data_IF_862783801892
#
_entry.id   IF_862783801892
#
_cell.length_a   1.000
_cell.length_b   1.000
_cell.length_c   1.000
_cell.angle_alpha   90.00
_cell.angle_beta   90.00
_cell.angle_gamma   90.00
#
_symmetry.space_group_name_H-M   'P 1'
#
loop_
_entity.id
_entity.type
_entity.pdbx_description
1 polymer ?
#
# COMPACT_ATOMS: atom_id res chain seq x y z
N UNK A 1 60.04 -43.07 14.23
CA UNK A 1 59.70 -41.77 15.54
C UNK A 1 59.53 -40.61 15.46
N UNK A 2 58.31 -40.71 15.38
CA UNK A 2 57.03 -39.14 14.98
C UNK A 2 58.17 -38.29 16.37
N UNK A 3 58.49 -37.19 15.45
CA UNK A 3 59.02 -35.90 16.37
C UNK A 3 57.85 -35.84 17.41
N UNK A 4 58.69 -35.09 18.57
CA UNK A 4 57.35 -34.51 19.25
C UNK A 4 56.70 -33.46 18.81
N UNK A 5 57.68 -32.71 18.06
CA UNK A 5 57.08 -31.20 17.51
C UNK A 5 55.66 -31.94 16.63
N UNK A 6 55.77 -32.46 15.42
CA UNK A 6 55.27 -33.28 14.39
C UNK A 6 54.07 -33.75 15.24
N UNK A 7 54.17 -34.40 16.34
CA UNK A 7 52.93 -34.43 16.99
C UNK A 7 51.86 -33.52 17.67
N UNK A 8 52.36 -32.31 17.73
CA UNK A 8 52.04 -30.94 18.56
C UNK A 8 51.28 -30.04 17.55
N UNK A 9 51.87 -30.32 15.75
CA UNK A 9 51.41 -29.85 14.62
C UNK A 9 50.03 -30.56 14.48
N UNK A 10 49.62 -31.64 14.32
CA UNK A 10 48.95 -32.55 14.20
C UNK A 10 47.82 -32.24 14.96
N UNK A 11 48.22 -31.93 16.42
CA UNK A 11 47.30 -31.80 17.35
C UNK A 11 46.37 -30.64 16.89
N UNK A 12 47.62 -29.50 16.82
CA UNK A 12 47.13 -28.00 16.45
C UNK A 12 46.41 -28.39 15.21
N UNK A 13 46.31 -28.77 14.28
CA UNK A 13 46.00 -29.11 12.74
C UNK A 13 44.40 -29.47 12.83
N UNK A 14 44.19 -30.69 14.22
CA UNK A 14 42.99 -31.33 14.21
C UNK A 14 42.03 -30.00 14.86
N UNK A 15 42.92 -29.95 15.33
CA UNK A 15 42.13 -28.27 16.84
C UNK A 15 41.44 -27.38 16.24
N UNK A 16 42.53 -26.92 15.18
CA UNK A 16 41.71 -26.12 13.83
C UNK A 16 40.79 -26.29 13.06
N UNK A 17 40.63 -27.62 12.77
CA UNK A 17 39.66 -27.91 12.06
C UNK A 17 38.51 -27.93 12.57
N UNK A 18 38.47 -28.60 14.15
CA UNK A 18 37.55 -28.07 14.90
C UNK A 18 37.14 -26.71 15.37
N UNK A 19 37.55 -25.77 15.60
CA UNK A 19 37.06 -24.33 15.24
C UNK A 19 36.50 -24.23 13.99
N UNK A 20 36.95 -24.59 13.14
CA UNK A 20 36.46 -24.12 11.95
C UNK A 20 35.11 -24.23 11.45
N UNK A 21 34.77 -26.29 11.97
CA UNK A 21 33.93 -26.67 11.80
C UNK A 21 32.63 -26.00 12.62
N UNK A 22 32.70 -25.81 13.82
CA UNK A 22 32.33 -25.04 15.26
C UNK A 22 31.68 -23.85 14.39
N UNK A 23 32.70 -23.04 13.91
CA UNK A 23 32.02 -21.68 13.28
C UNK A 23 30.69 -21.60 12.39
N UNK A 24 31.64 -22.79 11.18
CA UNK A 24 30.71 -23.50 10.18
C UNK A 24 29.42 -23.31 10.64
N UNK A 25 28.89 -24.25 11.50
CA UNK A 25 27.78 -24.27 12.38
C UNK A 25 27.41 -23.25 12.96
N UNK A 26 28.07 -22.71 13.48
CA UNK A 26 27.08 -21.10 14.19
C UNK A 26 26.50 -20.54 13.00
N UNK A 27 27.24 -20.12 11.99
CA UNK A 27 26.88 -19.44 10.43
C UNK A 27 25.67 -20.10 10.19
N UNK A 28 25.80 -21.24 10.32
CA UNK A 28 24.11 -21.88 9.64
C UNK A 28 23.19 -21.88 10.46
N UNK A 29 23.31 -21.83 11.56
CA UNK A 29 22.53 -21.92 12.74
C UNK A 29 22.10 -20.38 12.49
N UNK A 30 22.89 -19.09 12.37
CA UNK A 30 22.30 -17.73 11.96
C UNK A 30 21.34 -17.72 11.63
N UNK A 31 21.80 -17.89 10.32
CA UNK A 31 21.19 -17.85 9.00
C UNK A 31 19.85 -18.49 8.63
N UNK A 32 20.17 -19.58 9.55
CA UNK A 32 18.77 -20.45 9.60
C UNK A 32 17.51 -19.61 10.50
N UNK A 33 18.12 -19.41 12.21
CA UNK A 33 17.79 -18.18 12.37
C UNK A 33 16.98 -16.66 11.99
N UNK A 34 17.57 -16.37 11.23
CA UNK A 34 17.38 -15.15 10.66
C UNK A 34 15.96 -15.33 9.47
N UNK A 35 16.66 -16.57 8.63
CA UNK A 35 15.14 -16.56 7.80
C UNK A 35 13.94 -17.18 8.29
N UNK A 36 14.16 -17.88 9.30
CA UNK A 36 12.98 -18.25 9.71
C UNK A 36 12.22 -17.28 10.99
N UNK A 37 12.67 -16.43 11.43
CA UNK A 37 11.81 -15.03 12.12
C UNK A 37 11.96 -14.10 10.97
N UNK A 38 12.62 -13.47 10.09
CA UNK A 38 12.27 -12.75 9.17
C UNK A 38 11.76 -13.11 7.78
N UNK A 39 11.32 -14.06 7.07
CA UNK A 39 10.81 -14.33 5.99
C UNK A 39 11.05 -13.50 5.04
N UNK A 40 11.64 -13.87 3.86
CA UNK A 40 11.66 -12.62 3.22
C UNK A 40 10.62 -12.56 1.94
N UNK A 41 10.29 -11.73 2.02
CA UNK A 41 8.47 -10.99 1.23
C UNK A 41 8.62 -10.16 0.00
N UNK A 42 8.68 -11.55 -0.80
CA UNK A 42 8.86 -10.69 -2.06
C UNK A 42 7.36 -9.85 -2.92
N UNK A 43 7.35 -8.64 -3.04
CA UNK A 43 6.97 -7.58 -3.15
C UNK A 43 7.39 -7.04 -4.91
N UNK A 44 5.82 -6.75 -5.51
CA UNK A 44 5.59 -6.01 -6.88
C UNK A 44 6.15 -4.45 -6.59
N UNK A 45 6.37 -4.22 -7.89
CA UNK A 45 6.99 -3.00 -8.02
C UNK A 45 5.76 -1.84 -7.51
N UNK A 46 4.43 -2.15 -7.45
CA UNK A 46 3.44 -1.32 -6.28
C UNK A 46 3.38 -1.75 -5.13
N UNK A 47 4.59 -2.19 -4.58
CA UNK A 47 4.76 -2.87 -2.93
C UNK A 47 4.07 -3.51 -2.40
N UNK A 48 2.98 -4.43 -3.47
CA UNK A 48 1.76 -5.59 -2.68
C UNK A 48 2.79 -6.84 -3.48
N UNK A 49 2.10 -7.50 -2.00
CA UNK A 49 2.80 -8.84 -1.97
C UNK A 49 2.71 -9.97 -3.03
N UNK A 50 3.65 -10.31 -3.74
CA UNK A 50 3.43 -11.25 -5.08
C UNK A 50 2.46 -12.52 -4.47
N UNK A 51 2.60 -12.82 -2.99
CA UNK A 51 1.65 -13.95 -2.57
C UNK A 51 0.21 -13.67 -2.43
N UNK A 52 -0.27 -12.31 -3.10
CA UNK A 52 -1.12 -12.10 -2.74
C UNK A 52 -2.26 -11.55 -1.68
N UNK A 53 -1.58 -11.73 -0.11
CA UNK A 53 -1.87 -11.39 0.79
C UNK A 53 -2.00 -10.12 1.29
N UNK A 54 -2.75 -9.81 1.71
CA UNK A 54 -3.65 -8.07 1.49
C UNK A 54 -4.24 -7.94 3.21
N UNK A 55 -3.94 -6.99 3.92
CA UNK A 55 -4.22 -7.22 5.54
C UNK A 55 -5.49 -6.35 5.62
N UNK A 56 -5.50 -4.74 4.62
CA UNK A 56 -7.09 -4.09 5.20
C UNK A 56 -6.79 -4.10 3.39
N UNK A 57 -7.99 -3.74 2.47
CA UNK A 57 -8.39 -3.12 1.23
C UNK A 57 -8.79 -1.77 1.72
N UNK A 58 -8.28 -0.78 1.60
CA UNK A 58 -9.00 0.60 1.06
C UNK A 58 -9.00 1.33 0.21
N UNK A 59 -10.29 1.32 -0.24
CA UNK A 59 -10.29 2.33 -1.90
C UNK A 59 -10.88 3.73 -1.21
N UNK A 60 -9.94 4.49 -1.60
CA UNK A 60 -10.21 6.04 -1.70
C UNK A 60 -10.95 6.13 -3.38
N UNK A 61 -12.01 7.12 -3.48
CA UNK A 61 -12.85 7.86 -4.55
C UNK A 61 -12.99 9.10 -4.51
N UNK A 62 -12.36 9.83 -5.37
CA UNK A 62 -11.82 10.81 -5.61
C UNK A 62 -12.94 11.75 -6.21
N UNK A 63 -13.83 12.72 -6.04
CA UNK A 63 -14.42 13.44 -6.92
C UNK A 63 -13.78 14.59 -7.31
N UNK A 64 -13.53 14.68 -8.81
CA UNK A 64 -12.67 15.80 -9.10
C UNK A 64 -13.60 16.63 -10.09
N UNK A 65 -14.60 16.54 -10.21
CA UNK A 65 -15.82 16.98 -11.04
C UNK A 65 -16.08 18.09 -10.35
N UNK A 66 -15.49 18.76 -8.74
CA UNK A 66 -16.15 19.49 -8.76
C UNK A 66 -14.68 20.66 -7.15
N UNK A 67 -15.18 21.94 -7.88
CA UNK A 67 -13.50 22.80 -7.15
C UNK A 67 -14.09 22.73 -5.44
N UNK A 68 -12.49 21.41 -4.84
CA UNK A 68 -12.89 22.71 -3.45
C UNK A 68 -12.27 23.44 -3.35
N UNK A 69 -12.48 24.29 -1.93
CA UNK A 69 -11.71 25.11 -1.52
C UNK A 69 -10.20 25.40 -0.95
N UNK A 70 -9.50 26.03 -0.76
CA UNK A 70 -8.38 25.80 -0.60
C UNK A 70 -8.45 25.28 0.91
N UNK A 71 -9.33 25.91 1.86
CA UNK A 71 -9.22 25.29 3.15
C UNK A 71 -9.92 23.96 2.62
N UNK A 72 -11.16 23.39 2.22
CA UNK A 72 -10.85 21.62 2.19
C UNK A 72 -9.83 21.14 1.60
N UNK A 73 -9.32 21.28 0.32
CA UNK A 73 -8.31 20.80 0.11
C UNK A 73 -7.17 20.68 1.02
N UNK A 74 -6.95 21.65 2.64
CA UNK A 74 -5.86 21.49 3.12
C UNK A 74 -6.60 20.93 3.91
N UNK A 75 -7.98 20.43 4.48
CA UNK A 75 -8.34 19.62 5.60
C UNK A 75 -8.20 18.21 4.76
N UNK A 76 -8.90 17.67 3.89
CA UNK A 76 -8.85 16.66 3.28
C UNK A 76 -7.21 16.15 3.34
N UNK A 77 -6.47 16.68 2.13
CA UNK A 77 -4.43 16.56 2.82
C UNK A 77 -4.04 16.77 3.68
N UNK A 78 -4.79 16.46 5.07
CA UNK A 78 -4.38 16.27 6.57
C UNK A 78 -5.31 15.30 6.75
N UNK A 79 -6.65 14.59 6.90
CA UNK A 79 -7.39 13.31 6.93
C UNK A 79 -6.35 12.53 5.94
N UNK A 80 -6.10 12.60 5.22
CA UNK A 80 -5.86 11.73 4.07
C UNK A 80 -3.85 10.88 4.17
N UNK A 81 -3.09 11.93 5.07
CA UNK A 81 -2.01 11.58 5.59
C UNK A 81 -2.03 11.16 6.95
N UNK A 82 -3.16 11.13 7.67
CA UNK A 82 -3.63 10.42 8.83
C UNK A 82 -3.81 9.06 8.67
N UNK A 83 -4.38 9.41 7.54
CA UNK A 83 -4.86 7.79 7.15
C UNK A 83 -3.69 6.94 6.09
N UNK A 84 -2.90 7.09 5.83
CA UNK A 84 -1.81 6.84 4.91
C UNK A 84 -0.85 6.69 6.26
N UNK A 85 -0.18 7.19 7.25
CA UNK A 85 0.55 7.38 8.47
C UNK A 85 0.07 6.06 9.10
N UNK A 86 -1.07 5.94 9.47
CA UNK A 86 -1.71 4.61 10.30
C UNK A 86 -1.89 4.07 9.70
N UNK A 87 -1.88 3.42 8.38
CA UNK A 87 -1.81 2.16 7.54
C UNK A 87 -1.36 0.94 7.99
N UNK A 88 -1.79 -0.18 8.62
CA UNK A 88 -1.24 -1.54 8.35
C UNK A 88 -0.44 -1.70 7.13
N UNK A 89 0.60 -2.62 7.44
CA UNK A 89 1.78 -2.99 6.73
C UNK A 89 0.34 -4.10 5.93
N UNK A 90 1.23 -4.16 4.64
CA UNK A 90 0.40 -5.38 3.84
C UNK A 90 -1.03 -4.63 3.26
N UNK A 91 -1.51 -3.69 3.76
CA UNK A 91 -2.79 -2.81 3.85
C UNK A 91 -2.36 -1.80 1.86
N UNK A 92 -3.51 -2.49 1.19
CA UNK A 92 -3.61 -2.02 -0.19
C UNK A 92 -4.59 -1.02 -0.53
N UNK A 93 -4.21 0.18 -1.22
CA UNK A 93 -4.41 1.62 -1.61
C UNK A 93 -5.26 1.20 -3.07
N UNK A 94 -6.15 1.47 -3.03
CA UNK A 94 -6.84 1.55 -4.01
C UNK A 94 -7.30 2.91 -4.76
N UNK A 95 -6.70 3.89 -5.43
CA UNK A 95 -7.63 5.40 -5.80
C UNK A 95 -8.38 5.44 -7.34
N UNK A 96 -9.15 5.39 -6.67
CA UNK A 96 -10.02 5.80 -7.71
C UNK A 96 -10.10 7.15 -7.93
N UNK A 97 -10.54 8.14 -9.39
CA UNK A 97 -10.53 9.22 -9.59
C UNK A 97 -12.01 9.40 -10.07
N UNK A 98 -12.92 10.28 -9.76
CA UNK A 98 -14.19 10.68 -11.17
C UNK A 98 -13.70 11.57 -11.53
N UNK A 99 -13.61 11.33 -12.92
CA UNK A 99 -13.52 13.08 -13.71
C UNK A 99 -14.60 13.18 -14.55
N UNK A 100 -14.85 14.40 -15.73
CA UNK A 100 -15.79 14.88 -16.80
C UNK A 100 -14.99 13.21 -17.94
N UNK A 101 -14.01 12.23 -18.18
CA UNK A 101 -14.31 10.74 -19.14
C UNK A 101 -14.50 9.91 -18.33
N UNK A 102 -15.23 9.83 -16.92
CA UNK A 102 -15.59 8.23 -16.15
C UNK A 102 -16.60 7.93 -17.28
N UNK A 103 -16.89 8.22 -18.11
CA UNK A 103 -18.15 7.58 -19.22
C UNK A 103 -17.19 6.75 -20.33
N UNK A 104 -15.92 6.91 -20.05
CA UNK A 104 -15.12 6.06 -21.00
C UNK A 104 -14.73 5.08 -20.02
N UNK A 105 -14.74 3.62 -21.04
CA UNK A 105 -14.25 2.50 -21.16
C UNK A 105 -12.54 2.43 -19.98
N UNK A 106 -11.78 3.24 -20.47
CA UNK A 106 -10.94 3.21 -19.92
C UNK A 106 -10.50 4.41 -18.32
N UNK A 107 -11.55 5.09 -18.27
CA UNK A 107 -11.48 5.84 -16.83
C UNK A 107 -11.48 5.43 -15.56
N UNK A 108 -12.48 3.75 -16.08
CA UNK A 108 -13.29 3.14 -14.64
C UNK A 108 -11.91 2.25 -14.25
N UNK A 109 -10.73 2.61 -14.54
CA UNK A 109 -9.59 1.52 -13.74
C UNK A 109 -8.76 2.70 -12.77
N UNK A 110 -8.05 2.42 -12.05
CA UNK A 110 -7.77 2.62 -11.00
C UNK A 110 -6.59 3.72 -11.22
N UNK A 111 -6.87 4.91 -10.25
CA UNK A 111 -5.74 5.54 -10.83
C UNK A 111 -3.96 5.35 -10.23
N UNK A 112 -4.13 4.52 -9.62
CA UNK A 112 -2.91 3.74 -8.55
C UNK A 112 -3.78 3.42 -7.64
N UNK A 113 -2.92 1.97 -7.95
CA UNK A 113 -3.01 0.48 -6.38
C UNK A 113 -1.70 0.31 -5.91
N UNK A 114 -1.60 0.61 -4.15
CA UNK A 114 0.17 1.18 -4.39
C UNK A 114 -0.33 -0.33 -2.80
N UNK A 115 0.93 -0.67 -2.05
CA UNK A 115 0.52 -1.21 -0.90
C UNK A 115 1.38 -0.71 -0.06
N UNK A 116 1.14 -0.76 1.21
CA UNK A 116 1.94 -0.41 2.39
C UNK A 116 3.11 -1.63 2.77
N UNK A 117 4.93 -1.28 2.11
CA UNK A 117 5.66 -1.64 2.60
C UNK A 117 6.22 -2.02 4.16
N UNK A 118 5.44 -1.02 4.61
CA UNK A 118 5.97 -0.65 6.16
C UNK A 118 7.37 -0.27 6.01
N UNK A 119 7.05 0.99 7.13
CA UNK A 119 8.43 2.08 7.03
C UNK A 119 9.95 1.40 7.60
N UNK A 120 9.71 0.25 8.49
CA UNK A 120 10.69 -0.61 9.29
C UNK A 120 10.80 -0.20 10.72
N UNK A 121 9.55 0.34 11.20
CA UNK A 121 9.13 0.62 12.58
C UNK A 121 9.06 -0.65 13.05
N UNK A 122 9.73 -0.93 14.59
CA UNK A 122 9.65 -1.98 15.29
C UNK A 122 10.44 -3.50 14.85
N UNK A 123 11.59 -3.42 13.68
CA UNK A 123 12.55 -3.95 12.79
C UNK A 123 14.30 -4.38 13.36
N UNK A 124 14.62 -4.63 13.70
CA UNK A 124 16.06 -4.82 14.18
C UNK A 124 16.94 -4.07 13.18
N UNK A 125 17.58 -3.56 13.58
CA UNK A 125 18.51 -2.78 12.58
C UNK A 125 19.91 -3.92 12.73
N UNK A 126 19.85 -4.51 13.31
CA UNK A 126 20.74 -5.60 12.74
C UNK A 126 20.70 -6.70 12.06
N UNK A 127 19.60 -6.76 11.63
CA UNK A 127 19.15 -7.68 9.97
C UNK A 127 18.68 -6.65 8.99
N UNK A 128 18.31 -5.49 9.46
CA UNK A 128 17.36 -4.41 8.35
C UNK A 128 18.06 -3.29 8.02
N UNK A 129 18.09 -2.78 7.23
CA UNK A 129 18.45 -1.67 6.62
C UNK A 129 17.08 -0.94 6.73
N UNK A 130 17.33 -0.30 8.28
CA UNK A 130 15.74 0.51 8.42
C UNK A 130 15.92 2.15 7.80
N UNK A 131 16.67 2.79 7.79
CA UNK A 131 16.63 3.91 6.42
C UNK A 131 16.85 3.63 4.88
N UNK A 132 16.76 2.75 4.69
CA UNK A 132 16.22 2.05 3.40
C UNK A 132 14.87 1.76 3.28
N UNK A 133 14.11 0.74 4.04
CA UNK A 133 13.08 0.53 4.58
C UNK A 133 12.38 1.79 4.47
N UNK A 134 12.55 2.76 5.34
CA UNK A 134 11.62 4.25 5.62
C UNK A 134 11.88 5.31 4.30
N UNK A 135 13.09 5.01 3.35
CA UNK A 135 13.37 5.71 2.11
C UNK A 135 12.56 4.83 1.15
N UNK A 136 12.16 4.05 1.07
CA UNK A 136 11.13 3.15 0.14
C UNK A 136 9.93 3.25 0.58
N UNK A 137 9.61 3.10 2.21
CA UNK A 137 7.83 3.49 2.20
C UNK A 137 7.68 4.92 1.66
N UNK A 138 8.39 6.21 2.14
CA UNK A 138 8.06 7.57 1.69
C UNK A 138 8.02 7.71 0.19
N UNK A 139 9.24 7.16 -0.57
CA UNK A 139 9.03 7.14 -2.10
C UNK A 139 8.30 6.50 -2.66
N UNK A 140 7.93 5.05 -2.03
CA UNK A 140 7.11 4.47 -3.36
C UNK A 140 5.53 4.31 -2.57
N UNK A 141 5.21 4.57 -1.45
CA UNK A 141 4.23 4.50 -0.62
C UNK A 141 3.35 5.74 -0.18
N UNK A 142 4.56 6.69 0.66
CA UNK A 142 3.39 7.81 1.35
C UNK A 142 3.51 8.71 0.27
N UNK A 143 4.96 8.87 -0.52
CA UNK A 143 4.81 10.19 -1.59
C UNK A 143 3.71 9.69 -2.50
N UNK A 144 3.97 8.49 -2.64
CA UNK A 144 2.96 8.18 -4.72
C UNK A 144 1.16 8.81 -3.95
N UNK A 145 0.51 8.44 -2.87
CA UNK A 145 -0.74 8.34 -2.49
C UNK A 145 -0.95 9.82 -2.04
N UNK A 146 0.06 10.49 -1.60
CA UNK A 146 -0.19 11.67 -1.22
C UNK A 146 0.06 12.83 -2.03
N UNK A 147 1.07 13.12 -2.89
CA UNK A 147 0.99 13.54 -4.46
C UNK A 147 -0.55 13.52 -5.37
N UNK A 148 -0.58 12.28 -5.40
CA UNK A 148 -1.79 11.82 -6.43
C UNK A 148 -2.91 12.66 -6.01
N UNK A 149 -3.33 12.44 -4.74
CA UNK A 149 -4.44 13.20 -4.14
C UNK A 149 -4.42 14.79 -4.18
N UNK A 150 -3.28 14.72 -3.87
CA UNK A 150 -3.03 16.34 -3.88
C UNK A 150 -3.18 17.01 -4.98
N UNK A 151 -2.76 16.54 -6.23
CA UNK A 151 -3.32 16.77 -7.63
C UNK A 151 -4.22 16.75 -7.97
N UNK A 152 -5.29 15.59 -7.30
CA UNK A 152 -7.01 15.45 -7.81
C UNK A 152 -7.45 16.39 -7.27
N UNK A 153 -7.17 16.78 -6.17
CA UNK A 153 -8.21 17.27 -5.40
C UNK A 153 -7.73 19.07 -5.64
N UNK A 154 -8.92 19.46 -6.47
CA UNK A 154 -8.91 21.16 -6.81
C UNK A 154 -8.23 21.26 -8.08
N UNK A 155 -8.81 20.04 -9.14
CA UNK A 155 -8.59 20.09 -10.47
C UNK A 155 -9.90 19.63 -11.30
N UNK A 156 -10.52 20.39 -10.84
CA UNK A 156 -11.98 19.80 -11.82
C UNK A 156 -13.68 20.64 -12.53
N UNK A 157 -13.65 20.45 -13.26
CA UNK A 157 -14.69 20.85 -13.18
C UNK A 157 -15.17 20.07 -14.90
N UNK A 158 -16.48 19.30 -14.02
CA UNK A 158 -17.12 18.71 -15.26
C UNK A 158 -18.67 18.85 -15.07
N UNK A 159 -19.13 18.29 -16.20
CA UNK A 159 -20.43 18.62 -16.05
C UNK A 159 -21.62 17.42 -15.81
N UNK A 160 -20.61 16.22 -15.00
CA UNK A 160 -21.59 15.10 -14.33
C UNK A 160 -20.57 14.61 -13.57
N UNK A 161 -21.50 14.36 -12.10
CA UNK A 161 -20.73 13.86 -11.24
C UNK A 161 -21.50 12.46 -10.78
N UNK A 162 -21.08 10.78 -11.46
CA UNK A 162 -21.68 9.92 -11.56
C UNK A 162 -21.63 9.36 -10.18
N UNK A 163 -21.56 9.73 -8.90
CA UNK A 163 -20.55 9.32 -7.74
C UNK A 163 -21.02 7.77 -7.53
N UNK A 164 -22.46 7.07 -7.39
CA UNK A 164 -22.64 5.87 -7.24
C UNK A 164 -22.56 4.93 -7.98
N UNK A 165 -22.38 5.34 -9.39
CA UNK A 165 -22.05 4.24 -10.30
C UNK A 165 -20.55 4.22 -9.99
N UNK A 166 -19.82 4.94 -9.55
CA UNK A 166 -18.21 4.70 -9.01
C UNK A 166 -18.02 4.08 -7.87
N UNK A 167 -18.80 4.23 -6.59
CA UNK A 167 -19.16 3.55 -5.72
C UNK A 167 -19.81 2.10 -5.79
N UNK A 168 -20.33 2.05 -7.26
CA UNK A 168 -20.77 0.12 -7.07
C UNK A 168 -19.62 0.20 -7.79
N UNK A 169 -19.16 0.61 -8.94
CA UNK A 169 -17.87 0.05 -9.75
C UNK A 169 -16.72 -0.57 -8.45
N UNK A 170 -16.27 0.56 -7.66
CA UNK A 170 -15.56 0.44 -6.70
C UNK A 170 -15.90 -0.89 -5.78
N UNK A 171 -17.24 -1.32 -5.42
CA UNK A 171 -17.42 -2.15 -4.39
C UNK A 171 -17.67 -3.55 -5.24
N UNK A 172 -17.59 -3.26 -6.93
CA UNK A 172 -17.90 -4.84 -7.20
C UNK A 172 -16.32 -5.15 -7.84
N UNK A 173 -15.22 -4.17 -8.13
CA UNK A 173 -13.75 -4.07 -8.91
C UNK A 173 -12.90 -4.42 -7.57
N UNK A 174 -13.05 -3.49 -6.78
CA UNK A 174 -12.02 -4.18 -5.99
C UNK A 174 -12.24 -4.44 -4.27
N UNK A 175 -13.38 -4.17 -3.67
CA UNK A 175 -13.92 -4.64 -2.51
C UNK A 175 -14.52 -6.01 -2.64
N UNK A 176 -15.38 -6.33 -3.43
CA UNK A 176 -15.71 -7.74 -3.68
C UNK A 176 -14.47 -8.70 -3.62
N UNK A 177 -13.21 -8.10 -5.04
CA UNK A 177 -12.65 -8.69 -4.89
C UNK A 177 -11.37 -9.43 -4.09
N UNK A 178 -11.71 -8.67 -2.93
CA UNK A 178 -10.14 -8.65 -2.02
C UNK A 178 -10.64 -9.48 -1.09
N UNK A 179 -9.29 -10.43 -0.80
CA UNK A 179 -9.57 -11.14 0.11
C UNK A 179 -8.96 -10.94 1.68
N UNK A 180 -9.05 -9.74 1.41
CA UNK A 180 -8.60 -8.73 2.84
C UNK A 180 -9.99 -8.68 3.65
N UNK A 181 -9.28 -9.05 5.20
CA UNK A 181 -10.70 -9.23 6.22
C UNK A 181 -11.53 -8.08 6.62
N UNK A 182 -10.30 -6.93 6.48
CA UNK A 182 -11.17 -5.82 7.11
C UNK A 182 -11.20 -4.69 5.00
N UNK A 183 -12.07 -4.35 4.95
CA UNK A 183 -12.33 -3.13 4.25
C UNK A 183 -12.99 -2.05 4.43
N UNK A 184 -12.93 -0.57 3.23
CA UNK A 184 -13.03 0.69 3.99
C UNK A 184 -12.58 1.15 2.50
N UNK A 185 -13.86 1.89 2.40
CA UNK A 185 -14.17 3.15 1.20
C UNK A 185 -14.30 4.43 1.63
N UNK A 186 -13.44 5.16 0.89
CA UNK A 186 -13.31 6.72 1.55
C UNK A 186 -13.77 7.40 0.33
N UNK A 187 -14.79 8.10 1.16
CA UNK A 187 -15.58 9.15 -0.14
C UNK A 187 -15.00 10.64 -0.16
N UNK A 188 -14.15 11.16 -0.97
CA UNK A 188 -13.96 12.64 -0.99
C UNK A 188 -14.64 13.68 -2.23
N UNK A 189 -15.68 13.91 -1.58
CA UNK A 189 -16.62 14.31 -2.31
C UNK A 189 -17.55 15.30 -2.08
N UNK A 190 -18.68 16.23 -2.11
CA UNK A 190 -19.50 17.17 -1.82
C UNK A 190 -21.45 16.08 -1.81
N UNK A 191 -21.01 14.72 -2.33
CA UNK A 191 -21.71 14.00 -2.34
C UNK A 191 -23.07 14.72 -3.36
N UNK A 192 -22.71 15.29 -4.26
CA UNK A 192 -24.11 16.32 -5.27
C UNK A 192 -23.86 15.14 -6.32
N UNK A 193 -24.51 13.90 -6.42
CA UNK A 193 -24.42 12.98 -7.76
C UNK A 193 -25.42 13.46 -8.91
N UNK A 194 -24.94 13.83 -9.96
CA UNK A 194 -25.36 14.52 -11.63
C UNK A 194 -24.86 13.55 -12.55
N UNK A 195 -25.95 13.13 -13.20
CA UNK A 195 -25.63 12.18 -14.09
C UNK A 195 -26.79 12.83 -15.43
N UNK A 196 -27.18 11.75 -16.35
CA UNK A 196 -28.13 12.00 -17.46
C UNK A 196 -29.68 11.59 -16.52
N UNK A 197 -29.33 10.72 -15.55
CA UNK A 197 -30.60 9.74 -15.39
C UNK A 197 -31.53 10.62 -14.14
N UNK A 198 -30.21 11.17 -13.26
CA UNK A 198 -30.64 11.65 -11.77
C UNK A 198 -29.74 12.62 -11.92
N UNK A 199 -30.32 13.80 -11.04
CA UNK A 199 -29.23 15.08 -10.90
C UNK A 199 -29.76 15.74 -9.27
N UNK A 200 -29.26 15.89 -8.25
CA UNK A 200 -29.47 16.17 -7.47
C UNK A 200 -29.73 18.36 -7.24
N UNK A 201 -29.39 18.72 -8.71
CA UNK A 201 -29.22 19.79 -9.14
C UNK A 201 -30.92 19.89 -9.54
N UNK A 202 -31.82 19.08 -9.91
CA UNK A 202 -32.98 19.28 -10.39
C UNK A 202 -34.19 19.72 -9.46
N UNK A 203 -34.99 20.00 -9.58
CA UNK A 203 -36.20 20.64 -8.36
C UNK A 203 -37.01 18.77 -8.14
N UNK A 204 -36.94 18.28 -9.20
CA UNK A 204 -37.88 16.72 -8.35
C UNK A 204 -37.11 16.12 -7.92
N UNK A 205 -37.45 16.36 -6.25
CA UNK A 205 -36.46 15.13 -5.72
C UNK A 205 -37.41 13.57 -5.14
N UNK A 206 -38.35 13.59 -6.37
CA UNK A 206 -38.93 11.85 -6.04
C UNK A 206 -38.12 10.92 -6.15
N UNK A 207 -38.01 10.32 -4.79
CA UNK A 207 -37.21 8.65 -4.44
C UNK A 207 -38.14 7.90 -5.48
N UNK A 208 -39.09 8.34 -6.25
CA UNK A 208 -39.71 6.72 -6.93
C UNK A 208 -39.23 7.13 -8.96
N UNK A 209 -38.80 8.50 -8.72
CA UNK A 209 -38.03 8.39 -9.96
C UNK A 209 -36.41 7.63 -9.48
N UNK A 210 -35.92 7.63 -8.85
CA UNK A 210 -34.67 6.98 -8.74
C UNK A 210 -34.66 5.80 -8.68
N UNK A 211 -35.64 4.57 -7.91
CA UNK A 211 -35.80 3.64 -8.23
C UNK A 211 -35.29 2.99 -9.62
#
# INVERSE_FOLDING_TARGET
MSSRADREKEAQKKWNRYLVAVLIVIIICVVSYVNFVEPFIERTEDQCRKDGVVSIETAFIIDATDHFSESQAERINLEVKDIIESAEIDERFTVYVLDNKFSEANSKNPHIIVCNPGDGQGKSEFTNNIRRLNKNWDEKFYSQITSTIENLVGEGRANQSPILEMIEFASINTMSKSKAKSKRMILISDMLHHNKEYSHYTSSHDFEEFK
#
